data_IF_329310845368
#
_entry.id   IF_329310845368
#
_cell.length_a   1.000
_cell.length_b   1.000
_cell.length_c   1.000
_cell.angle_alpha   90.00
_cell.angle_beta   90.00
_cell.angle_gamma   90.00
#
_symmetry.space_group_name_H-M   'P 1'
#
loop_
_entity.id
_entity.type
_entity.pdbx_description
1 polymer ?
#
# COMPACT_ATOMS: atom_id res chain seq x y z
N UNK A 1 -30.27 8.77 16.11
CA UNK A 1 -29.48 9.97 16.65
C UNK A 1 -28.41 9.98 15.67
N UNK A 2 -28.17 11.35 14.54
CA UNK A 2 -27.25 11.15 13.12
C UNK A 2 -25.87 11.06 14.27
N UNK A 3 -25.43 10.33 14.17
CA UNK A 3 -23.87 10.29 14.56
C UNK A 3 -23.09 11.16 13.34
N UNK A 4 -22.53 12.44 13.86
CA UNK A 4 -21.77 13.04 12.98
C UNK A 4 -20.43 12.74 13.36
N UNK A 5 -19.34 12.26 12.29
CA UNK A 5 -18.06 12.01 12.40
C UNK A 5 -17.61 13.43 12.51
N UNK A 6 -16.84 13.74 13.31
CA UNK A 6 -15.21 15.04 13.47
C UNK A 6 -14.73 14.64 12.54
N UNK A 7 -14.34 15.65 11.48
CA UNK A 7 -13.45 15.88 10.58
C UNK A 7 -12.44 16.61 10.60
N UNK A 8 -10.91 16.48 10.71
CA UNK A 8 -9.91 17.76 10.39
C UNK A 8 -9.64 17.54 8.83
N UNK A 9 -8.95 18.46 8.48
CA UNK A 9 -8.40 19.09 7.13
C UNK A 9 -6.95 19.60 7.56
N UNK A 10 -5.55 18.88 7.36
CA UNK A 10 -4.67 19.56 7.05
C UNK A 10 -4.02 19.51 5.57
N UNK A 11 -3.49 20.32 5.47
CA UNK A 11 -3.42 21.09 3.58
C UNK A 11 -2.66 22.27 4.14
N UNK A 12 -1.79 23.03 3.19
CA UNK A 12 -0.99 24.14 3.10
C UNK A 12 -1.63 24.91 1.90
N UNK A 13 -2.36 24.39 1.15
CA UNK A 13 -2.84 25.15 0.14
C UNK A 13 -4.65 25.64 0.74
N UNK A 14 -4.71 26.73 0.73
CA UNK A 14 -5.72 27.27 1.08
C UNK A 14 -7.06 27.07 -0.06
N UNK A 15 -6.98 26.85 -1.44
CA UNK A 15 -7.50 26.73 -2.42
C UNK A 15 -8.56 25.28 -1.77
N UNK A 16 -7.28 24.13 -1.96
CA UNK A 16 -7.58 22.79 -1.89
C UNK A 16 -8.37 22.67 -0.24
N UNK A 17 -8.38 23.24 0.96
CA UNK A 17 -8.36 23.29 1.69
C UNK A 17 -10.02 23.51 1.83
N UNK A 18 -10.15 24.85 0.71
CA UNK A 18 -11.83 25.45 0.72
C UNK A 18 -12.33 24.34 -0.28
N UNK A 19 -11.99 23.94 -0.98
CA UNK A 19 -12.31 22.59 -2.18
C UNK A 19 -13.42 22.00 -1.35
N UNK A 20 -11.94 20.91 -0.16
CA UNK A 20 -12.47 20.10 0.35
C UNK A 20 -13.70 20.58 1.33
N UNK A 21 -13.34 21.26 1.97
CA UNK A 21 -14.29 21.89 3.14
C UNK A 21 -15.87 22.08 2.25
N UNK A 22 -15.65 22.48 1.15
CA UNK A 22 -17.04 22.94 0.58
C UNK A 22 -17.59 21.40 -0.07
N UNK A 23 -16.53 20.40 -0.37
CA UNK A 23 -17.19 19.24 -1.17
C UNK A 23 -17.88 18.37 -0.19
N UNK A 24 -17.11 18.68 1.26
CA UNK A 24 -17.97 17.14 2.37
C UNK A 24 -18.71 18.75 2.72
N UNK A 25 -19.17 19.32 3.31
CA UNK A 25 -20.80 20.29 3.56
C UNK A 25 -21.37 20.20 2.21
N UNK A 26 -21.52 19.81 1.23
CA UNK A 26 -22.48 19.98 -0.22
C UNK A 26 -22.78 18.24 -0.15
N UNK A 27 -21.68 17.31 0.23
CA UNK A 27 -22.20 15.73 -0.41
C UNK A 27 -22.48 15.02 1.76
N UNK A 28 -21.90 15.38 2.53
CA UNK A 28 -21.54 14.77 3.58
C UNK A 28 -22.48 15.33 4.89
N UNK A 29 -23.93 15.73 5.23
CA UNK A 29 -24.10 15.88 6.61
C UNK A 29 -23.78 15.65 7.87
N UNK A 30 -23.24 14.58 7.53
CA UNK A 30 -22.70 13.41 9.01
C UNK A 30 -21.13 13.98 9.00
N UNK A 31 -20.81 14.41 8.11
CA UNK A 31 -19.44 15.05 8.42
C UNK A 31 -19.19 16.32 8.48
N UNK A 32 -18.52 16.42 10.48
CA UNK A 32 -18.64 18.04 10.45
C UNK A 32 -16.96 18.34 10.97
N UNK A 33 -16.80 19.01 10.04
CA UNK A 33 -15.21 19.56 9.60
C UNK A 33 -15.12 20.62 10.92
N UNK A 34 -13.79 20.21 11.89
CA UNK A 34 -13.89 20.42 12.98
C UNK A 34 -12.63 21.19 13.40
N UNK A 35 -12.21 21.30 12.35
CA UNK A 35 -10.32 21.99 12.53
C UNK A 35 -10.07 21.79 10.96
N UNK A 36 -8.97 23.02 10.57
CA UNK A 36 -8.52 23.56 9.60
C UNK A 36 -7.19 23.75 9.63
N UNK A 37 -6.26 22.97 9.23
CA UNK A 37 -4.77 23.36 9.84
C UNK A 37 -3.72 23.61 8.32
N UNK A 38 -2.89 24.11 8.05
CA UNK A 38 -1.80 24.84 7.27
C UNK A 38 -0.92 23.83 7.29
N UNK A 39 -0.42 23.29 8.83
CA UNK A 39 1.08 22.99 8.75
C UNK A 39 1.16 21.64 10.14
N UNK A 40 2.00 21.47 10.12
CA UNK A 40 2.14 19.62 10.72
C UNK A 40 2.38 20.45 12.53
N UNK A 41 2.99 21.53 12.77
CA UNK A 41 2.83 22.06 13.45
C UNK A 41 1.79 22.58 14.15
N UNK A 42 0.75 23.33 14.11
CA UNK A 42 -0.53 23.49 14.35
C UNK A 42 -1.57 22.57 14.73
N UNK A 43 -1.62 21.56 13.61
CA UNK A 43 -2.21 20.21 13.54
C UNK A 43 -1.74 19.47 14.42
N UNK A 44 -0.85 19.04 14.97
CA UNK A 44 -0.10 18.09 16.07
C UNK A 44 -0.42 18.69 17.60
N UNK A 45 -0.29 20.40 17.76
CA UNK A 45 -1.36 21.01 19.10
C UNK A 45 -2.48 20.95 19.32
N UNK A 46 -3.03 20.80 17.68
CA UNK A 46 -4.74 20.82 18.20
C UNK A 46 -5.75 19.39 18.01
N UNK A 47 -4.93 18.34 17.48
CA UNK A 47 -5.82 16.96 17.11
C UNK A 47 -6.14 16.43 18.14
N UNK A 48 -4.90 16.42 18.95
CA UNK A 48 -5.45 15.58 20.47
C UNK A 48 -6.44 15.85 21.14
N UNK A 49 -6.34 17.14 21.18
CA UNK A 49 -7.96 18.43 21.88
C UNK A 49 -9.22 18.01 21.36
N UNK A 50 -9.05 17.81 19.55
CA UNK A 50 -10.12 17.74 18.43
C UNK A 50 -10.26 16.35 18.67
N UNK A 51 -9.67 15.45 18.88
CA UNK A 51 -10.18 13.62 18.92
C UNK A 51 -10.91 13.32 17.46
N UNK A 52 -10.46 14.03 16.41
CA UNK A 52 -11.36 13.54 15.08
C UNK A 52 -11.85 12.03 14.76
N UNK A 53 -12.86 12.09 14.47
CA UNK A 53 -13.05 10.10 13.46
C UNK A 53 -12.12 10.56 12.37
N UNK A 54 -12.24 11.16 11.64
CA UNK A 54 -11.79 11.58 9.97
C UNK A 54 -10.48 12.73 9.79
N UNK A 55 -9.80 12.23 9.45
CA UNK A 55 -8.74 13.05 8.38
C UNK A 55 -8.34 12.92 7.44
N UNK A 56 -8.40 14.29 6.75
CA UNK A 56 -8.30 14.53 5.28
C UNK A 56 -7.01 15.09 5.40
N UNK A 57 -5.18 14.42 5.10
CA UNK A 57 -4.11 14.74 5.37
C UNK A 57 -3.28 15.10 3.99
N UNK A 58 -2.79 15.94 3.70
CA UNK A 58 -1.67 16.00 2.71
C UNK A 58 -0.45 15.35 3.11
N UNK A 59 0.08 14.64 2.39
CA UNK A 59 1.48 14.04 2.98
C UNK A 59 2.67 15.41 2.57
N UNK A 60 2.45 15.92 2.10
CA UNK A 60 3.75 16.61 2.25
C UNK A 60 3.24 18.59 1.98
N UNK A 61 3.79 18.32 3.51
CA UNK A 61 3.26 20.59 3.83
C UNK A 61 4.71 20.85 3.74
N UNK A 62 4.32 22.05 3.72
CA UNK A 62 5.78 23.41 4.04
C UNK A 62 6.51 22.87 5.14
N UNK A 63 6.47 22.24 6.01
CA UNK A 63 7.14 22.55 7.60
C UNK A 63 7.06 20.86 7.67
N UNK A 64 7.02 20.09 6.81
CA UNK A 64 7.37 18.78 7.13
C UNK A 64 6.70 17.48 6.17
N UNK A 65 6.49 16.38 6.65
CA UNK A 65 5.81 15.40 6.39
C UNK A 65 4.62 14.71 6.90
N UNK A 66 3.68 14.28 6.36
CA UNK A 66 2.45 14.09 7.76
C UNK A 66 2.82 12.79 8.09
N UNK A 67 3.38 11.46 7.73
CA UNK A 67 4.10 10.63 8.34
C UNK A 67 4.56 10.61 9.79
N UNK A 68 5.24 12.07 10.16
CA UNK A 68 5.93 12.65 11.06
C UNK A 68 4.53 12.93 12.33
N UNK A 69 3.69 13.65 11.75
CA UNK A 69 2.11 13.75 12.49
C UNK A 69 1.68 12.87 13.27
N UNK A 70 1.19 11.79 12.00
CA UNK A 70 0.99 10.23 12.10
C UNK A 70 1.41 9.63 13.56
N UNK A 71 2.74 9.62 13.46
CA UNK A 71 3.51 9.16 14.30
C UNK A 71 3.85 9.57 15.75
N UNK A 72 3.65 10.87 15.80
CA UNK A 72 3.21 11.82 17.13
C UNK A 72 1.80 11.73 17.87
N UNK A 73 0.97 11.72 16.71
CA UNK A 73 -0.42 11.08 17.14
C UNK A 73 -0.48 9.62 17.81
N UNK A 74 0.15 8.54 16.74
CA UNK A 74 0.24 7.21 17.66
C UNK A 74 0.92 7.06 19.15
N UNK A 75 1.36 7.92 19.10
CA UNK A 75 2.53 7.45 20.23
C UNK A 75 1.51 8.57 21.50
N UNK A 76 0.60 9.11 21.21
CA UNK A 76 -0.57 9.29 21.97
C UNK A 76 -2.11 8.28 22.04
N UNK A 77 -2.14 7.18 21.22
CA UNK A 77 -3.20 6.43 20.90
C UNK A 77 -4.06 7.30 20.31
N UNK A 78 -3.89 8.22 19.25
CA UNK A 78 -5.00 8.71 18.82
C UNK A 78 -4.82 8.19 17.14
N UNK A 79 -5.63 7.47 16.26
CA UNK A 79 -5.67 6.90 15.55
C UNK A 79 -6.82 6.99 14.67
N UNK A 80 -6.98 8.37 14.09
CA UNK A 80 -8.07 8.73 13.22
C UNK A 80 -8.20 8.11 11.85
N UNK A 81 -9.32 7.44 11.28
CA UNK A 81 -9.39 6.72 9.81
C UNK A 81 -8.82 8.12 8.64
N UNK A 82 -8.04 8.45 8.05
CA UNK A 82 -7.14 8.88 7.17
C UNK A 82 -7.70 8.73 5.73
N UNK A 83 -7.64 10.13 5.30
CA UNK A 83 -7.88 9.89 3.51
C UNK A 83 -6.32 10.88 3.45
N UNK A 84 -5.22 10.72 2.82
CA UNK A 84 -4.48 10.72 2.41
C UNK A 84 -4.74 11.50 1.02
N UNK A 85 -3.92 12.90 1.06
CA UNK A 85 -4.28 13.37 -0.60
C UNK A 85 -2.76 14.02 -0.68
N UNK A 86 -1.99 14.34 -1.94
CA UNK A 86 -0.96 14.67 -2.50
C UNK A 86 -0.95 14.81 -3.79
N UNK A 87 0.39 15.82 -4.28
CA UNK A 87 1.20 15.89 -5.64
C UNK A 87 1.91 14.70 -5.79
N UNK A 88 1.51 13.04 -6.41
CA UNK A 88 2.13 12.43 -6.50
C UNK A 88 3.94 12.03 -5.91
N UNK A 89 4.50 11.39 -5.93
CA UNK A 89 5.63 10.97 -5.88
C UNK A 89 5.68 9.26 -6.06
N UNK A 90 6.08 8.54 -7.23
CA UNK A 90 5.55 7.34 -7.27
C UNK A 90 6.15 6.58 -6.31
N UNK A 91 6.47 6.18 -5.55
CA UNK A 91 7.08 6.04 -4.16
C UNK A 91 6.04 6.14 -3.03
N UNK A 92 5.40 7.03 -2.90
CA UNK A 92 4.25 7.07 -2.04
C UNK A 92 3.05 6.67 -2.27
N UNK A 93 2.63 6.28 -3.90
CA UNK A 93 1.43 5.85 -4.57
C UNK A 93 1.58 4.32 -4.22
N UNK A 94 2.79 3.96 -4.46
CA UNK A 94 3.38 2.28 -4.02
C UNK A 94 3.21 1.74 -2.88
N UNK A 95 3.61 2.47 -1.48
CA UNK A 95 3.76 2.20 -0.43
C UNK A 95 1.95 2.19 0.21
N UNK A 96 1.40 3.16 -0.23
CA UNK A 96 -0.07 3.29 -0.10
C UNK A 96 -0.85 1.84 -0.72
N UNK A 97 -0.52 1.79 -1.90
CA UNK A 97 -1.18 0.75 -2.63
C UNK A 97 -1.17 -0.43 -1.84
N UNK A 98 0.30 -1.14 -1.18
CA UNK A 98 0.97 -2.04 -0.47
C UNK A 98 0.25 -2.36 0.77
N UNK A 99 -0.07 -0.75 1.27
CA UNK A 99 -0.77 -0.96 2.54
C UNK A 99 -2.56 -1.00 2.34
N UNK A 100 -2.46 -0.85 0.57
CA UNK A 100 -4.25 -0.50 1.00
C UNK A 100 -4.77 0.61 1.62
N UNK A 101 -4.44 1.13 1.93
CA UNK A 101 -4.85 2.67 2.55
C UNK A 101 -5.68 3.85 1.59
N UNK A 102 -6.57 4.55 1.94
CA UNK A 102 -7.58 5.19 1.17
C UNK A 102 -6.63 6.43 0.67
N UNK A 103 -6.75 7.12 -0.65
CA UNK A 103 -5.63 7.62 -0.99
C UNK A 103 -6.29 8.63 -2.29
N UNK A 104 -6.11 9.93 -2.06
CA UNK A 104 -6.38 10.79 -3.44
C UNK A 104 -5.34 11.41 -3.98
N UNK A 105 -5.19 11.58 -5.32
CA UNK A 105 -4.11 11.90 -6.04
C UNK A 105 -4.88 13.43 -6.70
N UNK A 106 -3.81 14.51 -6.44
CA UNK A 106 -3.99 15.72 -7.17
C UNK A 106 -3.73 15.77 -8.15
N UNK A 107 -3.88 16.64 -8.87
CA UNK A 107 -5.74 16.87 -8.95
C UNK A 107 -6.33 16.40 -9.00
N UNK A 108 -7.36 16.12 -8.07
CA UNK A 108 -8.76 15.41 -7.92
C UNK A 108 -9.70 16.23 -8.55
N UNK A 109 -10.69 15.39 -8.90
CA UNK A 109 -12.39 15.89 -8.58
C UNK A 109 -13.25 15.60 -8.17
N UNK A 110 -14.62 16.36 -8.03
CA UNK A 110 -14.80 16.00 -6.82
C UNK A 110 -15.94 15.27 -6.45
N UNK A 111 -16.19 13.83 -7.82
CA UNK A 111 -16.14 12.60 -7.59
C UNK A 111 -15.31 11.51 -7.04
N UNK A 112 -14.11 11.86 -7.39
CA UNK A 112 -13.06 11.49 -6.68
C UNK A 112 -12.69 11.23 -5.15
N UNK A 113 -12.79 12.93 -4.58
CA UNK A 113 -12.79 12.82 -3.46
C UNK A 113 -13.67 12.42 -2.09
N UNK A 114 -15.52 12.44 -3.08
CA UNK A 114 -16.61 11.95 -2.60
C UNK A 114 -16.32 10.26 -2.42
N UNK A 115 -16.08 9.40 -3.53
CA UNK A 115 -15.94 8.43 -3.29
C UNK A 115 -14.98 7.81 -2.51
N UNK A 116 -13.87 8.60 -1.83
CA UNK A 116 -12.83 8.52 -0.67
C UNK A 116 -13.51 8.65 0.60
N UNK A 117 -14.41 9.42 0.49
CA UNK A 117 -14.85 9.84 1.80
C UNK A 117 -15.99 8.77 2.10
N UNK A 118 -16.75 8.38 1.46
CA UNK A 118 -17.78 7.15 1.42
C UNK A 118 -16.87 5.86 2.09
N UNK A 119 -16.17 5.54 0.88
CA UNK A 119 -15.04 4.54 1.37
C UNK A 119 -14.59 4.92 3.02
N UNK A 120 -14.33 5.82 2.93
CA UNK A 120 -13.92 5.77 4.48
C UNK A 120 -14.60 6.06 5.59
N UNK A 121 -15.62 7.06 5.36
CA UNK A 121 -17.11 6.59 6.94
C UNK A 121 -17.45 5.27 6.91
N UNK A 122 -17.55 4.54 6.00
CA UNK A 122 -17.91 3.25 5.62
C UNK A 122 -16.70 2.02 6.84
N UNK A 123 -15.60 2.86 6.41
CA UNK A 123 -14.28 2.11 7.68
C UNK A 123 -13.84 2.52 8.59
N UNK A 124 -14.65 3.63 9.10
CA UNK A 124 -14.21 4.52 10.36
C UNK A 124 -14.02 3.04 11.24
N UNK A 125 -14.87 2.08 11.54
CA UNK A 125 -14.40 1.46 12.08
C UNK A 125 -13.77 -0.13 12.29
N UNK A 126 -12.82 0.09 10.82
CA UNK A 126 -12.82 -0.90 10.59
C UNK A 126 -11.13 -1.40 11.72
N UNK A 127 -11.17 -2.39 12.35
CA UNK A 127 -10.70 -3.29 13.34
C UNK A 127 -8.93 -3.44 12.68
N UNK A 128 -8.82 -3.27 11.07
CA UNK A 128 -7.19 -3.63 10.55
C UNK A 128 -6.69 -2.24 10.37
N UNK A 129 -7.07 -1.21 10.20
CA UNK A 129 -6.87 -0.19 10.08
C UNK A 129 -5.36 -0.09 10.47
N UNK A 130 -5.28 0.18 11.88
CA UNK A 130 -4.11 0.36 12.55
C UNK A 130 -2.87 -0.46 11.90
N UNK A 131 -2.84 -2.06 11.78
CA UNK A 131 -2.30 -2.84 10.78
C UNK A 131 -1.92 -2.16 9.59
N UNK A 132 -2.67 -2.08 8.67
CA UNK A 132 -2.81 -1.32 7.62
C UNK A 132 -1.66 -0.26 7.34
N UNK A 133 -2.01 1.06 8.74
CA UNK A 133 -0.87 1.86 8.74
C UNK A 133 0.49 1.80 9.17
N UNK A 134 0.42 0.86 10.23
CA UNK A 134 1.83 0.20 10.17
C UNK A 134 2.33 -0.63 8.92
N UNK A 135 2.24 -1.24 7.94
CA UNK A 135 2.42 -1.60 6.89
C UNK A 135 3.06 -0.51 6.21
N UNK A 136 1.67 0.53 5.81
CA UNK A 136 2.40 1.78 5.65
C UNK A 136 3.42 2.67 5.63
N UNK A 137 4.14 3.02 7.08
CA UNK A 137 5.01 2.98 7.89
C UNK A 137 6.49 2.71 7.61
N UNK A 138 6.37 1.22 7.67
CA UNK A 138 7.42 -0.05 7.77
C UNK A 138 7.77 0.08 6.07
N UNK A 139 7.22 0.37 4.84
CA UNK A 139 7.39 0.39 3.54
C UNK A 139 7.72 2.15 2.97
N UNK A 140 7.74 2.92 3.68
CA UNK A 140 8.28 4.10 3.55
C UNK A 140 9.33 4.45 4.40
N UNK A 141 9.56 3.83 5.78
CA UNK A 141 10.97 4.74 6.25
C UNK A 141 12.24 3.38 5.68
N UNK A 142 11.35 1.98 6.01
CA UNK A 142 12.58 1.14 4.70
C UNK A 142 12.42 1.03 3.22
N UNK A 143 13.54 1.90 3.13
CA UNK A 143 13.56 2.22 1.33
C UNK A 143 14.73 0.88 1.07
N UNK A 144 15.33 0.44 1.79
CA UNK A 144 16.27 -0.97 1.36
C UNK A 144 15.81 -2.30 2.40
N UNK A 145 14.86 -1.86 3.12
CA UNK A 145 14.43 -3.34 3.72
C UNK A 145 13.43 -4.23 2.66
N UNK A 146 13.14 -5.55 3.56
CA UNK A 146 11.87 -6.00 2.81
C UNK A 146 10.56 -4.98 2.74
N UNK A 147 9.83 -4.71 1.53
CA UNK A 147 8.60 -4.26 2.01
C UNK A 147 7.96 -5.32 2.21
N UNK A 148 6.31 -5.32 2.71
CA UNK A 148 5.57 -5.92 2.93
C UNK A 148 4.08 -5.51 2.42
N UNK A 149 3.44 -5.89 1.51
CA UNK A 149 2.07 -6.09 1.32
C UNK A 149 0.82 -6.52 1.85
N UNK A 150 -0.18 -5.89 1.81
CA UNK A 150 -1.53 -6.47 2.30
C UNK A 150 -2.37 -6.89 1.59
N UNK A 151 -2.73 -8.18 1.42
CA UNK A 151 -4.16 -8.52 0.50
C UNK A 151 -5.34 -8.54 1.55
N UNK A 152 -6.46 -7.83 0.87
CA UNK A 152 -8.08 -8.01 1.14
C UNK A 152 -8.34 -9.44 0.67
N UNK A 153 -8.74 -9.46 1.72
CA UNK A 153 -9.76 -11.44 1.29
C UNK A 153 -11.33 -11.17 2.50
N UNK A 154 -12.01 -11.88 1.91
CA UNK A 154 -13.69 -11.56 2.22
C UNK A 154 -13.47 -11.67 4.01
N UNK A 155 -12.33 -12.32 4.76
CA UNK A 155 -12.27 -12.39 5.76
C UNK A 155 -11.70 -12.03 7.14
N UNK A 156 -11.28 -10.82 6.11
CA UNK A 156 -10.01 -10.09 6.77
C UNK A 156 -9.27 -9.54 5.79
N UNK A 157 -7.82 -9.54 6.40
CA UNK A 157 -6.24 -9.21 5.71
C UNK A 157 -5.33 -10.19 6.24
N UNK A 158 -4.23 -10.20 4.63
CA UNK A 158 -3.27 -10.87 5.00
C UNK A 158 -1.97 -9.85 4.65
N UNK A 159 -1.47 -9.59 5.56
CA UNK A 159 -0.28 -9.20 5.54
C UNK A 159 1.10 -10.12 4.99
N UNK A 160 1.93 -10.21 3.78
CA UNK A 160 2.92 -10.80 3.27
C UNK A 160 4.29 -9.71 3.49
N UNK A 161 5.61 -10.20 4.52
CA UNK A 161 6.66 -9.94 3.42
C UNK A 161 6.90 -10.22 1.74
N UNK A 162 7.55 -9.31 0.84
CA UNK A 162 7.53 -9.45 -0.36
C UNK A 162 8.58 -10.85 -0.27
N UNK A 163 9.67 -11.11 0.61
CA UNK A 163 10.31 -11.95 0.55
C UNK A 163 9.84 -13.44 0.89
N UNK A 164 8.51 -13.67 1.29
CA UNK A 164 8.03 -14.60 1.85
C UNK A 164 7.24 -15.05 0.52
N UNK A 165 6.79 -14.36 -0.68
CA UNK A 165 5.71 -15.12 -1.41
C UNK A 165 7.11 -15.72 -2.86
N UNK A 166 6.12 -16.99 -2.34
CA UNK A 166 7.24 -17.56 -4.10
C UNK A 166 6.47 -17.40 -5.27
N UNK A 167 4.99 -17.33 -4.97
CA UNK A 167 4.56 -17.00 -6.36
C UNK A 167 2.90 -16.95 -6.40
N UNK A 168 2.57 -16.07 -7.41
CA UNK A 168 0.91 -15.30 -7.28
C UNK A 168 0.49 -16.72 -8.87
N UNK A 169 -0.58 -17.07 -8.52
CA UNK A 169 -1.23 -17.97 -9.89
C UNK A 169 -2.02 -17.70 -10.17
N UNK A 170 -3.40 -16.96 -11.32
CA UNK A 170 -4.54 -16.44 -11.41
C UNK A 170 -4.88 -17.46 -11.67
N UNK A 171 -6.27 -17.77 -11.21
CA UNK A 171 -7.08 -18.79 -10.79
C UNK A 171 -8.54 -18.00 -10.96
N UNK A 172 -9.29 -18.86 -11.50
CA UNK A 172 -11.08 -18.65 -11.64
C UNK A 172 -11.51 -17.67 -10.50
N UNK A 173 -12.13 -16.26 -10.72
CA UNK A 173 -12.36 -15.62 -9.53
C UNK A 173 -11.44 -14.89 -8.85
N UNK A 174 -9.87 -14.80 -8.87
CA UNK A 174 -8.71 -13.84 -8.77
C UNK A 174 -7.73 -14.45 -8.78
N UNK A 175 -6.89 -14.38 -7.89
CA UNK A 175 -5.44 -15.26 -7.79
C UNK A 175 -5.22 -15.33 -6.35
N UNK A 176 -4.45 -16.77 -6.30
CA UNK A 176 -3.65 -17.82 -5.39
C UNK A 176 -2.50 -17.12 -4.82
N UNK A 177 -2.06 -16.78 -4.00
CA UNK A 177 -0.37 -16.81 -3.51
C UNK A 177 0.53 -17.79 -2.82
N UNK A 178 1.57 -18.47 -2.91
CA UNK A 178 2.13 -19.32 -2.09
C UNK A 178 2.93 -18.59 -1.14
N UNK A 179 2.97 -18.74 0.08
CA UNK A 179 4.45 -18.29 0.69
C UNK A 179 5.64 -19.39 1.46
N UNK A 180 6.42 -19.05 1.46
CA UNK A 180 7.02 -20.00 1.94
C UNK A 180 6.90 -20.62 2.87
N UNK A 181 6.29 -20.50 3.55
CA UNK A 181 5.34 -21.11 4.96
C UNK A 181 4.82 -22.46 4.50
N UNK A 182 4.27 -22.60 3.09
CA UNK A 182 3.85 -23.86 2.31
C UNK A 182 2.22 -23.06 2.24
N UNK A 183 1.60 -22.15 2.66
CA UNK A 183 0.32 -21.78 3.41
C UNK A 183 -0.04 -20.68 1.55
N UNK A 184 -0.76 -21.33 1.16
CA UNK A 184 -2.08 -20.27 0.16
C UNK A 184 -2.97 -20.07 0.60
N UNK A 185 -2.85 -18.68 -0.24
CA UNK A 185 -4.48 -17.91 0.40
C UNK A 185 -4.98 -17.69 -1.07
N UNK A 186 -6.19 -17.21 -1.13
CA UNK A 186 -6.95 -16.75 -2.35
C UNK A 186 -7.29 -15.28 -2.56
N UNK A 187 -7.06 -14.73 -3.37
CA UNK A 187 -7.42 -13.22 -3.01
C UNK A 187 -8.28 -12.60 -4.18
N UNK A 188 -9.64 -12.22 -4.04
CA UNK A 188 -10.99 -12.07 -4.77
C UNK A 188 -10.27 -11.15 -5.97
N UNK A 189 -9.41 -10.80 -6.76
CA UNK A 189 -8.47 -9.47 -7.62
C UNK A 189 -7.88 -10.22 -8.57
N UNK A 190 -7.71 -9.91 -9.93
CA UNK A 190 -7.07 -10.41 -10.78
C UNK A 190 -5.50 -10.32 -10.54
N UNK A 191 -4.80 -11.19 -11.05
CA UNK A 191 -3.56 -11.49 -10.94
C UNK A 191 -2.51 -10.43 -11.33
N UNK A 192 -2.88 -9.39 -12.42
CA UNK A 192 -2.62 -8.68 -13.20
C UNK A 192 -2.22 -7.65 -12.50
N UNK A 193 -3.19 -7.11 -11.24
CA UNK A 193 -3.17 -6.30 -10.42
C UNK A 193 -1.71 -5.81 -9.66
N UNK A 194 -1.32 -7.26 -8.67
CA UNK A 194 -0.26 -7.40 -8.21
C UNK A 194 1.21 -7.70 -8.93
N UNK A 195 0.88 -8.04 -10.11
CA UNK A 195 2.17 -8.09 -10.99
C UNK A 195 2.19 -6.62 -11.21
N UNK A 196 1.64 -6.01 -11.38
CA UNK A 196 2.35 -4.18 -11.77
C UNK A 196 2.85 -3.75 -10.22
N UNK A 197 2.18 -4.16 -9.47
CA UNK A 197 2.62 -3.99 -7.91
C UNK A 197 3.89 -4.55 -7.47
N UNK A 198 4.48 -5.59 -7.93
CA UNK A 198 4.99 -6.30 -8.09
C UNK A 198 6.36 -6.09 -8.25
N UNK A 199 5.84 -5.82 -9.86
CA UNK A 199 7.32 -5.74 -10.91
C UNK A 199 8.85 -5.03 -10.53
N UNK A 200 8.49 -4.09 -9.74
CA UNK A 200 10.22 -3.44 -9.37
C UNK A 200 10.58 -3.80 -8.37
N UNK A 201 9.89 -5.38 -7.45
CA UNK A 201 10.36 -5.78 -6.23
C UNK A 201 10.87 -7.39 -6.25
N UNK A 202 11.43 -7.42 -7.79
CA UNK A 202 12.02 -9.03 -8.16
C UNK A 202 11.20 -10.03 -8.59
N UNK A 203 9.62 -9.88 -8.66
CA UNK A 203 8.89 -10.46 -9.29
C UNK A 203 9.13 -10.37 -11.15
N UNK A 204 8.74 -11.53 -11.32
CA UNK A 204 8.16 -11.40 -12.77
C UNK A 204 6.85 -12.99 -13.62
N UNK A 205 6.49 -12.49 -14.38
CA UNK A 205 5.32 -13.10 -15.29
C UNK A 205 5.82 -13.65 -15.89
N UNK A 206 6.54 -15.04 -15.60
CA UNK A 206 7.30 -16.14 -16.83
C UNK A 206 5.94 -16.43 -17.39
N UNK A 207 4.62 -16.82 -17.04
CA UNK A 207 3.61 -17.50 -17.79
C UNK A 207 2.66 -16.88 -17.67
N UNK A 208 1.31 -16.83 -18.92
CA UNK A 208 -0.49 -16.31 -18.74
C UNK A 208 -0.84 -16.35 -17.70
N UNK A 209 -0.54 -17.60 -16.43
CA UNK A 209 -0.78 -17.55 -15.51
C UNK A 209 -0.25 -17.30 -13.97
N UNK A 210 1.21 -16.91 -14.13
CA UNK A 210 2.36 -17.18 -12.97
C UNK A 210 2.69 -16.06 -12.62
N UNK A 211 3.04 -14.82 -11.84
CA UNK A 211 4.01 -13.67 -11.66
C UNK A 211 4.86 -14.91 -10.37
N UNK A 212 6.27 -15.23 -10.93
CA UNK A 212 6.83 -15.74 -9.76
C UNK A 212 8.46 -14.70 -9.08
N UNK A 213 8.45 -15.57 -7.79
CA UNK A 213 9.74 -14.17 -7.01
C UNK A 213 10.83 -14.97 -7.53
N UNK A 214 12.07 -14.03 -8.23
CA UNK A 214 12.83 -14.27 -8.99
C UNK A 214 13.93 -14.84 -8.05
N UNK A 215 13.84 -14.09 -6.52
CA UNK A 215 14.85 -14.19 -5.50
C UNK A 215 14.75 -15.57 -4.56
N UNK A 216 13.80 -16.20 -4.93
CA UNK A 216 13.25 -17.69 -4.29
C UNK A 216 13.69 -18.91 -4.89
N UNK A 217 13.89 -18.57 -6.82
CA UNK A 217 14.60 -19.46 -7.87
C UNK A 217 15.22 -20.42 -6.89
N UNK A 218 15.29 -21.57 -7.44
CA UNK A 218 16.58 -22.82 -7.23
C UNK A 218 16.92 -23.04 -8.47
N UNK A 219 16.34 -23.35 -9.48
CA UNK A 219 16.67 -24.00 -10.69
C UNK A 219 15.96 -23.56 -11.49
N UNK A 220 16.62 -23.03 -12.79
CA UNK A 220 15.59 -22.89 -14.03
C UNK A 220 16.05 -24.40 -14.74
N UNK A 221 15.15 -24.71 -15.36
CA UNK A 221 15.20 -25.90 -16.47
C UNK A 221 14.75 -25.10 -17.38
N UNK A 222 15.93 -24.81 -18.50
CA UNK A 222 15.82 -24.51 -19.90
C UNK A 222 15.15 -25.40 -20.64
N UNK A 223 15.41 -26.56 -20.65
CA UNK A 223 14.71 -28.04 -21.38
C UNK A 223 13.45 -28.00 -21.38
N UNK A 224 12.81 -28.34 -19.92
CA UNK A 224 11.41 -28.33 -19.56
C UNK A 224 10.41 -27.71 -19.67
N UNK A 225 11.16 -26.00 -19.86
CA UNK A 225 10.18 -24.52 -19.59
C UNK A 225 9.90 -24.43 -18.47
N UNK A 226 10.35 -25.07 -17.64
CA UNK A 226 10.37 -24.35 -15.95
C UNK A 226 11.00 -24.17 -14.82
N UNK A 227 10.31 -23.50 -13.74
CA UNK A 227 10.92 -22.63 -12.44
C UNK A 227 10.82 -23.75 -11.26
N UNK A 228 11.90 -24.02 -10.73
CA UNK A 228 11.94 -24.74 -9.24
C UNK A 228 12.36 -23.66 -8.11
N UNK A 229 11.57 -23.83 -7.21
CA UNK A 229 11.57 -23.41 -5.85
C UNK A 229 12.28 -23.64 -4.86
N UNK A 230 12.84 -23.16 -4.01
CA UNK A 230 13.69 -23.88 -2.70
C UNK A 230 12.09 -24.45 -2.19
N UNK A 231 11.02 -24.36 -2.15
CA UNK A 231 10.34 -24.83 -1.72
C UNK A 231 9.55 -26.32 -2.14
N UNK A 232 10.23 -26.80 -3.49
CA UNK A 232 9.86 -27.84 -4.18
C UNK A 232 9.16 -27.56 -4.98
N UNK A 233 8.11 -26.59 -5.60
CA UNK A 233 6.78 -26.39 -6.24
C UNK A 233 7.93 -25.77 -7.63
N UNK A 234 7.52 -26.32 -8.55
CA UNK A 234 7.55 -25.89 -9.93
C UNK A 234 6.63 -24.92 -10.81
N UNK A 235 6.80 -24.40 -11.14
CA UNK A 235 5.97 -23.48 -12.50
C UNK A 235 6.50 -23.50 -13.38
N UNK A 236 5.69 -23.29 -14.63
CA UNK A 236 6.22 -22.91 -16.29
C UNK A 236 6.46 -21.69 -16.37
N UNK A 237 7.49 -21.57 -17.44
CA UNK A 237 7.42 -20.13 -18.01
C UNK A 237 7.27 -20.48 -19.82
N UNK A 238 6.52 -19.40 -20.56
CA UNK A 238 6.69 -19.36 -21.60
C UNK A 238 8.40 -18.77 -22.76
N UNK A 239 8.85 -20.29 -23.37
CA UNK A 239 10.15 -20.06 -24.00
C UNK A 239 10.84 -18.55 -24.64
N UNK A 240 9.57 -17.67 -24.88
CA UNK A 240 10.00 -15.93 -25.27
C UNK A 240 10.16 -15.12 -24.24
N UNK A 241 9.53 -15.90 -22.87
CA UNK A 241 9.74 -15.08 -21.87
C UNK A 241 11.26 -15.43 -20.99
N UNK A 242 11.73 -16.16 -21.68
CA UNK A 242 12.92 -17.19 -20.66
C UNK A 242 13.98 -15.78 -21.16
N UNK A 243 14.69 -15.05 -21.83
CA UNK A 243 15.55 -14.30 -21.95
C UNK A 243 15.41 -12.59 -21.19
N UNK A 244 13.77 -12.34 -21.08
CA UNK A 244 13.62 -11.42 -19.75
C UNK A 244 13.86 -11.86 -18.51
N UNK A 245 13.51 -13.08 -18.31
CA UNK A 245 13.51 -13.47 -16.74
C UNK A 245 14.81 -13.83 -16.53
N UNK A 246 15.68 -13.79 -17.38
CA UNK A 246 17.06 -14.47 -16.82
C UNK A 246 18.21 -12.99 -16.89
N UNK A 247 17.97 -12.26 -17.70
CA UNK A 247 18.12 -10.70 -17.26
C UNK A 247 17.67 -10.01 -16.29
N UNK A 248 16.69 -10.17 -15.59
CA UNK A 248 16.06 -9.74 -14.48
C UNK A 248 16.66 -10.02 -12.76
N UNK A 249 16.45 -11.76 -13.51
CA UNK A 249 17.07 -13.18 -12.41
C UNK A 249 18.49 -12.26 -12.35
N UNK A 250 19.49 -12.11 -13.31
CA UNK A 250 20.58 -11.83 -12.80
C UNK A 250 21.28 -10.70 -11.80
N UNK A 251 20.12 -9.50 -12.88
CA UNK A 251 20.16 -8.06 -11.95
C UNK A 251 20.03 -8.40 -10.12
N UNK A 252 19.16 -9.48 -10.26
CA UNK A 252 18.85 -9.59 -8.09
C UNK A 252 19.64 -10.30 -7.74
N UNK A 253 20.47 -11.57 -8.41
CA UNK A 253 21.21 -11.67 -7.52
C UNK A 253 22.49 -11.14 -7.41
N UNK A 254 22.96 -10.14 -8.62
CA UNK A 254 24.23 -9.65 -8.09
C UNK A 254 23.99 -8.48 -7.16
N UNK A 255 22.53 -8.04 -7.10
CA UNK A 255 22.33 -6.92 -5.94
C UNK A 255 22.76 -7.90 -4.53
N UNK A 256 22.24 -9.11 -4.10
CA UNK A 256 22.38 -9.67 -3.25
C UNK A 256 23.59 -10.36 -2.94
N UNK A 257 24.76 -10.05 -3.84
CA UNK A 257 25.47 -10.58 -3.72
C UNK A 257 26.47 -9.10 -2.78
N UNK A 258 26.11 -8.39 -3.39
CA UNK A 258 27.03 -6.84 -2.87
C UNK A 258 26.86 -6.39 -1.91
N UNK A 259 25.12 -6.38 -1.26
CA UNK A 259 24.73 -6.94 0.39
C UNK A 259 25.17 -7.65 1.00
N UNK A 260 25.78 -8.39 1.04
CA UNK A 260 26.91 -9.36 2.01
C UNK A 260 27.94 -8.81 2.14
N UNK A 261 28.70 -8.23 1.28
CA UNK A 261 30.20 -8.05 1.04
C UNK A 261 30.04 -5.98 2.17
N UNK A 262 29.36 -5.99 2.28
CA UNK A 262 29.09 -4.69 2.83
C UNK A 262 29.11 -4.88 4.29
N UNK A 263 28.90 -5.86 4.88
CA UNK A 263 28.88 -6.49 6.50
C UNK A 263 29.83 -7.51 6.94
N UNK A 264 31.12 -7.49 5.69
CA UNK A 264 31.89 -7.97 6.15
C UNK A 264 33.40 -7.59 6.58
#
# INVERSE_FOLDING_TARGET
>A
MDSSYSVVIVEDDIFSRRIVRLIINNHFPELNVTGEFASITDASLMIPQLAPDLMILDIQLEDGNAFDLLKQLREQNIEPKIVFMSAIHSYIEEAVQFASVDFLKKPFDESELVMALDKAIDSINDSDYGQRLNTLFSNLHNNNGDKSIIFKQDNGHVNAPLSTIVYGRAVPGGAEFRLISGEDFFVAAPLRRYELLLSNHGFFRCHPTYVINLRLINTIDENNGSVSFNSGHIVPFEAWRLAGMLQKYRKYCEKEFVRKDEYQ
#
